data_IF_472762282361
#
_entry.id   IF_472762282361
#
_cell.length_a   1.000
_cell.length_b   1.000
_cell.length_c   1.000
_cell.angle_alpha   90.00
_cell.angle_beta   90.00
_cell.angle_gamma   90.00
#
_symmetry.space_group_name_H-M   'P 1'
#
loop_
_entity.id
_entity.type
_entity.pdbx_description
1 polymer ?
#
# COMPACT_ATOMS: atom_id res chain seq x y z
N UNK A 1 21.40 -6.41 8.03
CA UNK A 1 20.84 -5.61 6.83
C UNK A 1 21.45 -6.91 5.63
N UNK A 2 23.06 -7.09 6.08
CA UNK A 2 23.34 -7.96 4.28
C UNK A 2 22.69 -9.33 4.37
N UNK A 3 22.22 -10.20 5.54
CA UNK A 3 21.42 -11.62 5.34
C UNK A 3 20.00 -10.98 4.97
N UNK A 4 19.59 -9.80 5.47
CA UNK A 4 18.20 -9.14 4.58
C UNK A 4 18.54 -9.12 2.85
N UNK A 5 19.66 -8.39 2.65
CA UNK A 5 19.55 -8.00 1.21
C UNK A 5 19.51 -9.38 0.48
N UNK A 6 20.56 -10.15 1.20
CA UNK A 6 21.13 -11.44 -0.02
C UNK A 6 19.09 -12.66 0.05
N UNK A 7 18.39 -12.72 1.07
CA UNK A 7 17.45 -13.24 1.46
C UNK A 7 16.57 -12.48 0.44
N UNK A 8 16.19 -11.68 0.07
CA UNK A 8 15.38 -10.71 -0.89
C UNK A 8 15.96 -10.97 -2.45
N UNK A 9 16.68 -10.84 -2.12
CA UNK A 9 17.34 -10.82 -3.77
C UNK A 9 17.50 -12.09 -4.42
N UNK A 10 17.54 -13.04 -3.66
CA UNK A 10 17.19 -14.40 -3.93
C UNK A 10 15.97 -14.98 -4.62
N UNK A 11 15.76 -14.70 -6.05
CA UNK A 11 14.47 -14.88 -6.55
C UNK A 11 13.65 -16.50 -6.51
N UNK A 12 14.51 -17.33 -6.00
CA UNK A 12 13.35 -18.27 -5.17
C UNK A 12 12.83 -18.29 -4.21
N UNK A 13 13.62 -17.53 -3.47
CA UNK A 13 12.79 -17.27 -2.00
C UNK A 13 11.39 -16.21 -1.72
N UNK A 14 11.28 -15.75 -2.89
CA UNK A 14 9.40 -15.14 -3.39
C UNK A 14 9.45 -14.00 -2.58
N UNK A 15 10.65 -12.97 -2.03
CA UNK A 15 10.55 -11.55 -1.42
C UNK A 15 9.66 -10.76 -1.84
N UNK A 16 8.70 -10.56 -1.29
CA UNK A 16 7.51 -9.77 -1.66
C UNK A 16 8.14 -8.53 -2.10
N UNK A 17 9.61 -7.61 -1.91
CA UNK A 17 10.24 -6.70 -2.13
C UNK A 17 12.03 -6.81 -2.80
N UNK A 18 11.19 -7.52 -3.52
CA UNK A 18 12.54 -8.31 -4.04
C UNK A 18 12.40 -7.05 -5.44
N UNK A 19 12.13 -6.51 -6.00
CA UNK A 19 11.93 -5.14 -7.16
C UNK A 19 12.27 -4.39 -6.36
N UNK A 20 12.67 -3.67 -5.08
CA UNK A 20 13.30 -2.71 -4.16
C UNK A 20 14.46 -2.85 -4.09
N UNK A 21 14.90 -4.54 -4.86
CA UNK A 21 16.40 -4.18 -4.45
C UNK A 21 16.92 -3.90 -6.16
N UNK A 22 16.25 -3.88 -7.00
CA UNK A 22 16.53 -3.82 -8.59
C UNK A 22 18.03 -3.14 -8.46
N UNK A 23 18.81 -3.18 -9.45
CA UNK A 23 19.85 -2.27 -9.37
C UNK A 23 21.21 -2.61 -8.29
N UNK A 24 20.78 -2.88 -7.66
CA UNK A 24 21.62 -3.62 -6.36
C UNK A 24 22.09 -4.80 -6.83
N UNK A 25 23.82 -4.32 -6.61
CA UNK A 25 24.54 -5.63 -7.39
C UNK A 25 25.61 -5.74 -6.24
N UNK A 26 25.66 -5.52 -4.95
CA UNK A 26 26.36 -5.81 -4.21
C UNK A 26 25.72 -5.18 -2.23
N UNK A 27 25.78 -6.40 -1.33
CA UNK A 27 26.04 -5.55 0.04
C UNK A 27 27.25 -6.07 0.74
N UNK A 28 27.70 -5.31 1.02
CA UNK A 28 29.07 -5.71 1.74
C UNK A 28 29.29 -5.62 2.94
N UNK A 29 29.53 -5.78 4.54
CA UNK A 29 29.45 -5.99 5.83
C UNK A 29 31.37 -5.44 6.07
N UNK A 30 31.51 -4.03 6.25
CA UNK A 30 32.46 -3.12 6.45
C UNK A 30 33.32 -3.60 7.49
N UNK A 31 32.18 -3.62 8.79
CA UNK A 31 32.64 -4.20 10.19
C UNK A 31 31.12 -3.72 10.88
N UNK A 32 30.75 -4.17 12.29
CA UNK A 32 29.94 -4.38 13.09
C UNK A 32 29.04 -3.52 13.21
N UNK A 33 29.21 -2.42 12.43
CA UNK A 33 28.22 -1.11 12.34
C UNK A 33 28.04 -0.54 11.13
N UNK A 34 28.77 -1.59 10.23
CA UNK A 34 29.07 -0.30 8.60
C UNK A 34 28.10 -1.78 7.49
N UNK A 35 27.62 -1.20 6.62
CA UNK A 35 27.59 -2.18 5.41
C UNK A 35 27.63 -1.10 4.34
N UNK A 36 28.37 -1.83 2.91
CA UNK A 36 28.23 -0.84 2.03
C UNK A 36 27.06 -1.27 1.07
N UNK A 37 26.17 -0.86 0.08
CA UNK A 37 25.74 -0.99 -0.52
C UNK A 37 25.82 -0.60 -1.93
N UNK A 38 26.15 -1.47 -3.17
CA UNK A 38 26.98 -0.59 -4.46
C UNK A 38 25.65 -1.07 -5.54
N UNK A 39 25.39 0.04 -6.28
CA UNK A 39 25.00 -0.05 -7.10
C UNK A 39 25.22 -0.44 -8.62
N UNK A 40 24.33 -1.02 -9.56
CA UNK A 40 25.19 -1.48 -10.87
C UNK A 40 25.38 -0.08 -11.75
N UNK A 41 24.37 1.38 -11.22
CA UNK A 41 24.40 2.64 -11.85
C UNK A 41 24.24 3.26 -10.69
N UNK A 42 24.36 4.87 -11.21
CA UNK A 42 23.73 5.56 -10.32
C UNK A 42 22.21 5.62 -9.95
N UNK A 43 21.82 5.86 -8.51
CA UNK A 43 20.60 5.64 -8.60
C UNK A 43 20.42 6.70 -7.46
N UNK A 44 19.05 7.37 -8.09
CA UNK A 44 18.04 8.50 -7.05
C UNK A 44 17.94 8.48 -6.32
N UNK A 45 17.26 7.33 -5.51
CA UNK A 45 16.57 7.12 -4.64
C UNK A 45 17.14 5.99 -4.05
N UNK A 46 18.27 5.38 -3.54
CA UNK A 46 19.25 4.45 -3.02
C UNK A 46 18.24 3.98 -1.74
N UNK A 47 17.41 4.07 -0.80
CA UNK A 47 17.07 3.99 0.23
C UNK A 47 15.64 2.66 0.03
N UNK A 48 15.48 2.31 -0.93
CA UNK A 48 13.85 2.05 -1.17
C UNK A 48 14.32 0.84 -0.39
N UNK A 49 15.40 -0.24 -0.25
CA UNK A 49 15.58 -1.81 0.33
C UNK A 49 15.42 -1.21 1.48
N UNK A 50 15.83 -0.48 2.44
CA UNK A 50 15.81 -0.54 3.43
C UNK A 50 15.00 0.49 4.59
N UNK A 51 14.05 1.38 4.03
CA UNK A 51 13.26 2.14 4.46
C UNK A 51 11.94 1.97 4.44
N UNK A 52 10.94 2.66 5.29
CA UNK A 52 9.81 2.15 5.39
C UNK A 52 9.17 0.82 5.95
N UNK A 53 7.62 0.96 6.57
CA UNK A 53 7.41 -0.37 7.07
C UNK A 53 7.18 -1.38 6.11
N UNK A 54 7.54 -1.69 5.42
CA UNK A 54 7.39 -2.73 4.17
C UNK A 54 8.77 -3.02 3.95
N UNK A 55 10.00 -2.94 4.50
CA UNK A 55 10.76 -3.53 4.52
C UNK A 55 12.04 -3.97 5.78
N UNK A 56 11.38 -4.36 6.70
CA UNK A 56 11.53 -4.72 7.66
C UNK A 56 13.69 -5.16 7.15
N UNK A 57 14.19 -5.12 8.41
CA UNK A 57 15.46 -5.78 8.47
C UNK A 57 15.26 -7.05 9.38
N UNK A 58 15.13 -7.82 8.75
CA UNK A 58 15.23 -9.41 9.54
C UNK A 58 16.15 -10.09 10.35
N UNK A 59 15.77 -10.73 11.09
CA UNK A 59 17.03 -11.21 12.09
C UNK A 59 17.66 -12.77 11.13
N UNK A 60 19.07 -12.51 11.00
CA UNK A 60 19.58 -13.59 10.31
C UNK A 60 19.72 -15.04 11.45
N UNK A 61 19.95 -14.86 12.87
CA UNK A 61 19.44 -16.14 13.47
C UNK A 61 18.02 -16.50 13.69
N UNK A 62 17.43 -16.12 13.05
CA UNK A 62 15.90 -16.43 13.06
C UNK A 62 15.84 -17.24 11.54
N UNK A 63 16.22 -16.85 10.56
CA UNK A 63 15.70 -16.97 9.34
C UNK A 63 16.99 -18.00 8.88
N UNK A 64 18.06 -18.32 9.13
CA UNK A 64 19.23 -18.94 8.81
C UNK A 64 18.76 -20.29 7.92
N UNK A 65 17.74 -21.18 8.23
CA UNK A 65 17.00 -22.09 7.64
C UNK A 65 16.33 -21.78 6.59
N UNK A 66 15.81 -20.59 6.38
CA UNK A 66 14.37 -20.49 5.80
C UNK A 66 14.68 -19.36 4.14
N UNK A 67 15.96 -20.13 3.70
CA UNK A 67 16.55 -19.11 2.57
C UNK A 67 15.99 -19.54 1.01
N UNK A 68 15.70 -18.69 0.23
CA UNK A 68 16.00 -19.14 -1.03
C UNK A 68 14.24 -20.38 -1.42
N UNK A 69 14.36 -21.54 -1.91
CA UNK A 69 13.42 -22.15 -2.11
C UNK A 69 12.67 -22.43 -0.58
N UNK A 70 13.02 -22.77 0.33
CA UNK A 70 12.30 -22.77 1.56
C UNK A 70 12.17 -21.90 2.44
N UNK A 71 12.10 -20.82 2.08
CA UNK A 71 11.48 -19.46 2.53
C UNK A 71 10.05 -19.71 2.79
N UNK A 72 9.48 -19.79 1.84
CA UNK A 72 7.69 -20.16 2.02
C UNK A 72 7.42 -21.11 3.04
N UNK A 73 8.01 -21.79 3.56
CA UNK A 73 7.80 -22.76 4.09
C UNK A 73 7.71 -22.87 5.98
N UNK A 74 8.74 -21.79 5.72
CA UNK A 74 9.30 -21.24 7.75
C UNK A 74 7.79 -20.06 8.00
N UNK A 75 6.73 -20.50 7.69
CA UNK A 75 5.15 -19.16 8.90
C UNK A 75 5.58 -19.23 9.79
N UNK A 76 6.20 -20.44 11.27
CA UNK A 76 5.90 -20.17 12.06
C UNK A 76 7.23 -18.87 12.39
N UNK A 77 8.94 -18.44 12.06
CA UNK A 77 9.36 -17.63 11.99
C UNK A 77 8.93 -16.25 11.59
N UNK A 78 8.21 -16.56 10.27
CA UNK A 78 7.15 -15.23 10.13
C UNK A 78 5.83 -14.68 11.50
N UNK A 79 4.90 -15.84 12.24
CA UNK A 79 4.43 -15.08 13.11
C UNK A 79 4.82 -14.66 14.28
N UNK A 80 6.41 -15.52 14.43
CA UNK A 80 6.48 -14.64 15.63
C UNK A 80 8.04 -14.07 15.22
N UNK A 81 7.96 -12.91 15.13
CA UNK A 81 9.06 -12.15 14.34
C UNK A 81 10.04 -11.51 15.56
N UNK A 82 10.95 -11.54 15.67
CA UNK A 82 12.17 -11.46 16.66
C UNK A 82 12.82 -9.69 16.10
N UNK A 83 12.20 -8.83 16.65
CA UNK A 83 12.76 -7.43 16.04
C UNK A 83 13.06 -6.10 17.24
N UNK A 84 13.65 -5.49 17.00
CA UNK A 84 14.29 -3.94 17.76
C UNK A 84 13.09 -2.91 18.16
N UNK A 85 11.85 -3.26 17.24
CA UNK A 85 10.49 -2.43 17.03
C UNK A 85 10.22 -2.20 18.70
N UNK A 86 8.94 -0.76 19.07
CA UNK A 86 8.61 -0.91 20.16
C UNK A 86 7.39 -1.72 21.13
N UNK A 87 7.16 -2.76 20.20
CA UNK A 87 6.36 -4.30 20.79
C UNK A 87 6.83 -5.79 20.11
N UNK A 88 7.09 -6.47 20.72
CA UNK A 88 6.88 -8.09 20.22
C UNK A 88 5.74 -8.58 20.35
N UNK A 89 5.46 -9.30 19.27
CA UNK A 89 4.18 -10.22 19.08
C UNK A 89 4.05 -11.69 20.24
N UNK A 90 3.06 -11.33 21.37
CA UNK A 90 2.97 -12.22 22.30
C UNK A 90 2.11 -13.38 21.86
N UNK A 91 0.88 -13.08 20.57
CA UNK A 91 0.04 -13.88 19.99
C UNK A 91 -0.26 -13.53 18.46
N UNK A 92 -0.62 -14.27 17.64
CA UNK A 92 -0.53 -14.24 16.41
C UNK A 92 -1.56 -15.42 15.55
N UNK A 93 -2.84 -15.19 15.45
CA UNK A 93 -3.46 -15.98 15.26
C UNK A 93 -4.22 -14.97 13.68
N UNK A 94 -3.59 -16.33 12.31
CA UNK A 94 -3.74 -15.63 11.21
C UNK A 94 -5.66 -15.32 11.12
N UNK A 95 -5.85 -14.26 10.64
CA UNK A 95 -7.58 -14.10 10.11
C UNK A 95 -8.53 -13.59 11.22
N UNK A 96 -7.39 -13.66 12.37
CA UNK A 96 -8.32 -13.60 14.31
C UNK A 96 -7.56 -12.05 14.85
N UNK A 97 -6.46 -12.58 15.79
CA UNK A 97 -6.00 -11.55 16.34
C UNK A 97 -4.39 -11.43 16.40
N UNK A 98 -4.03 -10.52 16.43
CA UNK A 98 -2.28 -10.62 16.98
C UNK A 98 -2.24 -9.55 18.33
N UNK A 99 -1.68 -9.95 19.19
CA UNK A 99 -2.01 -9.19 20.11
C UNK A 99 0.11 -9.34 20.63
N UNK A 100 0.81 -7.92 21.04
CA UNK A 100 1.52 -7.39 21.14
C UNK A 100 2.07 -6.84 22.52
N UNK A 101 3.09 -6.79 23.25
CA UNK A 101 3.68 -6.19 24.61
C UNK A 101 4.63 -5.13 24.38
N UNK A 102 4.48 -4.31 25.20
CA UNK A 102 5.51 -3.30 24.94
C UNK A 102 7.08 -4.00 25.03
N UNK A 103 7.93 -3.69 24.08
CA UNK A 103 9.30 -4.09 24.27
C UNK A 103 9.91 -3.09 25.58
N UNK A 104 10.59 -3.94 26.07
CA UNK A 104 11.66 -3.20 27.33
C UNK A 104 12.41 -2.84 27.15
N UNK A 105 13.02 -3.76 25.86
CA UNK A 105 14.62 -3.20 25.32
C UNK A 105 14.46 -2.44 24.29
N UNK A 106 13.40 -1.42 24.11
CA UNK A 106 13.07 -0.61 23.34
C UNK A 106 14.35 0.28 22.94
N UNK A 107 14.82 1.10 22.03
CA UNK A 107 16.20 1.77 22.38
C UNK A 107 15.32 3.91 22.74
N UNK A 108 14.27 4.04 22.52
CA UNK A 108 13.95 5.06 23.01
C UNK A 108 13.40 4.92 24.25
N UNK A 109 13.59 5.82 25.08
CA UNK A 109 13.33 5.66 26.50
C UNK A 109 12.12 6.20 26.89
N UNK A 110 11.28 5.73 27.93
CA UNK A 110 9.92 6.23 27.92
C UNK A 110 8.89 5.57 27.08
N UNK A 111 9.35 4.91 25.55
CA UNK A 111 8.37 4.22 24.72
C UNK A 111 7.97 3.00 24.32
N UNK A 112 7.30 2.46 24.12
CA UNK A 112 5.81 2.57 23.60
C UNK A 112 4.72 3.36 25.11
N UNK A 113 4.05 4.49 24.30
CA UNK A 113 3.36 4.73 25.58
C UNK A 113 1.87 3.75 25.76
N UNK A 114 1.94 2.53 24.81
CA UNK A 114 0.84 1.75 25.10
C UNK A 114 1.73 0.70 25.79
N UNK A 115 1.36 -0.42 26.67
CA UNK A 115 1.51 -1.54 27.48
C UNK A 115 1.61 -2.26 26.43
N UNK A 116 -0.05 -2.81 25.86
CA UNK A 116 -0.68 -3.54 24.72
C UNK A 116 -1.30 -2.69 23.54
N UNK A 117 -0.81 -3.78 22.28
CA UNK A 117 -1.33 -3.36 21.24
C UNK A 117 -2.51 -4.54 21.12
N UNK A 118 -3.71 -4.93 20.51
CA UNK A 118 -4.50 -5.59 19.92
C UNK A 118 -5.27 -5.43 18.59
N UNK A 119 -4.55 -5.89 17.50
CA UNK A 119 -5.54 -6.20 16.18
C UNK A 119 -6.24 -7.17 16.01
N UNK A 120 -7.36 -6.73 15.81
CA UNK A 120 -8.82 -7.71 15.14
C UNK A 120 -9.01 -8.17 14.13
N UNK A 121 -8.58 -8.90 13.04
CA UNK A 121 -8.78 -9.46 11.68
C UNK A 121 -10.57 -10.10 11.70
N UNK A 122 -10.23 -10.32 10.64
CA UNK A 122 -11.52 -11.29 10.22
C UNK A 122 -12.73 -11.06 10.29
N UNK A 123 -13.11 -9.55 10.13
CA UNK A 123 -14.21 -9.07 10.42
C UNK A 123 -14.27 -8.27 8.61
N UNK A 124 -15.69 -7.51 8.47
CA UNK A 124 -16.17 -6.71 7.57
C UNK A 124 -15.60 -5.33 8.17
N UNK A 125 -15.46 -4.39 6.91
CA UNK A 125 -15.65 -2.65 7.65
C UNK A 125 -16.73 -2.50 8.40
N UNK A 126 -17.94 -3.14 8.23
CA UNK A 126 -18.84 -2.78 8.41
C UNK A 126 -18.69 -2.92 10.47
N UNK A 127 -17.79 -4.42 10.42
CA UNK A 127 -18.28 -4.32 11.94
C UNK A 127 -17.42 -3.62 12.21
N UNK A 128 -15.97 -3.13 12.19
CA UNK A 128 -14.90 -2.60 12.73
C UNK A 128 -15.19 -1.39 12.69
N UNK A 129 -16.17 -0.59 11.76
CA UNK A 129 -17.07 0.70 12.28
C UNK A 129 -17.20 0.56 13.37
N UNK A 130 -18.36 -0.60 13.37
CA UNK A 130 -19.42 -0.34 14.49
C UNK A 130 -18.66 -0.31 15.83
N UNK A 131 -17.71 -1.58 16.53
CA UNK A 131 -17.11 -1.66 17.12
C UNK A 131 -16.36 -0.48 17.70
N UNK A 132 -15.96 0.75 16.71
CA UNK A 132 -15.31 1.53 17.31
C UNK A 132 -16.33 2.76 17.24
N UNK A 133 -17.49 3.07 16.70
CA UNK A 133 -18.20 4.11 16.55
C UNK A 133 -19.73 3.90 16.93
N UNK A 134 -19.96 2.96 17.45
CA UNK A 134 -21.53 2.45 18.46
C UNK A 134 -20.96 1.99 19.40
N UNK A 135 -20.36 0.57 19.58
CA UNK A 135 -19.72 0.15 20.99
C UNK A 135 -18.80 0.47 21.64
N UNK A 136 -17.60 1.03 20.93
CA UNK A 136 -17.04 1.45 21.56
C UNK A 136 -16.06 0.28 22.35
N UNK A 137 -15.71 -1.07 21.92
CA UNK A 137 -15.18 -2.17 22.00
C UNK A 137 -13.48 -1.91 21.21
N UNK A 138 -13.26 -1.61 20.44
CA UNK A 138 -11.91 -0.92 19.83
C UNK A 138 -11.93 0.69 19.91
N UNK A 139 -10.38 1.10 19.67
CA UNK A 139 -10.12 2.40 19.54
C UNK A 139 -9.95 2.94 18.77
N UNK A 140 -9.58 1.50 17.79
CA UNK A 140 -9.55 2.31 15.80
C UNK A 140 -9.81 1.42 15.34
N UNK A 141 -10.43 1.99 13.97
CA UNK A 141 -10.60 1.09 12.62
C UNK A 141 -9.60 1.71 11.65
N UNK A 142 -9.46 0.91 10.98
CA UNK A 142 -8.42 1.60 9.48
C UNK A 142 -9.12 1.38 8.40
N UNK A 143 -9.14 2.00 7.31
CA UNK A 143 -9.63 2.22 5.80
C UNK A 143 -10.79 1.98 5.72
N UNK A 144 -12.02 2.42 6.28
CA UNK A 144 -13.34 2.07 6.56
C UNK A 144 -13.80 2.36 5.04
N UNK A 145 -13.93 1.29 3.96
CA UNK A 145 -14.51 1.35 3.25
C UNK A 145 -15.81 1.07 2.72
N UNK A 146 -16.93 2.26 3.29
CA UNK A 146 -18.31 2.10 3.45
C UNK A 146 -19.02 3.69 2.73
N UNK A 147 -20.11 2.63 2.34
CA UNK A 147 -20.76 4.45 2.04
C UNK A 147 -20.99 5.58 3.05
N UNK A 148 -20.56 6.18 2.64
CA UNK A 148 -21.01 7.45 3.19
C UNK A 148 -21.85 7.79 4.26
N UNK A 149 -22.98 7.31 3.66
CA UNK A 149 -24.32 7.39 4.91
C UNK A 149 -24.17 6.48 5.99
N UNK A 150 -23.77 5.58 5.87
CA UNK A 150 -23.53 4.22 6.75
C UNK A 150 -22.64 4.92 7.62
N UNK A 151 -21.21 5.44 7.25
CA UNK A 151 -20.70 5.92 8.17
C UNK A 151 -20.95 6.99 8.98
N UNK A 152 -21.91 7.59 8.44
CA UNK A 152 -22.56 8.95 8.94
C UNK A 152 -23.67 8.49 10.27
N UNK A 153 -24.12 7.18 9.97
CA UNK A 153 -24.74 6.99 11.08
C UNK A 153 -24.54 6.21 12.01
N UNK A 154 -23.37 5.29 11.86
CA UNK A 154 -22.27 5.02 12.51
C UNK A 154 -21.74 6.15 13.56
N UNK A 155 -21.46 6.84 13.13
CA UNK A 155 -21.02 7.86 14.02
C UNK A 155 -22.40 8.67 15.14
N UNK A 156 -23.41 8.84 14.83
CA UNK A 156 -24.47 8.92 15.53
C UNK A 156 -24.50 8.21 17.43
N UNK A 157 -23.59 6.99 17.25
CA UNK A 157 -23.62 6.20 18.21
C UNK A 157 -22.69 7.01 19.25
N UNK A 158 -21.99 7.86 18.86
CA UNK A 158 -20.83 8.85 20.00
C UNK A 158 -19.93 8.26 20.30
N UNK A 159 -19.46 7.23 20.51
CA UNK A 159 -18.54 6.29 20.97
C UNK A 159 -16.73 6.71 19.95
N UNK A 160 -17.08 7.07 19.07
CA UNK A 160 -15.82 7.37 17.87
C UNK A 160 -16.37 8.46 16.98
N UNK A 161 -15.19 8.61 15.99
CA UNK A 161 -16.11 9.81 15.24
C UNK A 161 -14.97 9.17 13.92
N UNK A 162 -15.51 9.62 12.39
CA UNK A 162 -14.61 9.30 11.23
C UNK A 162 -13.71 10.26 11.26
N UNK A 163 -12.20 10.17 10.74
CA UNK A 163 -10.98 11.05 10.10
C UNK A 163 -11.17 10.62 9.40
N UNK A 164 -10.74 11.38 7.91
CA UNK A 164 -10.32 11.42 6.88
C UNK A 164 -9.08 12.51 6.85
N UNK A 165 -8.12 11.58 6.01
CA UNK A 165 -7.06 12.27 5.27
C UNK A 165 -6.73 12.05 4.03
N UNK A 166 -6.45 13.25 3.13
CA UNK A 166 -6.39 12.92 1.75
C UNK A 166 -4.72 12.94 1.77
N UNK A 167 -4.50 12.11 1.47
CA UNK A 167 -3.19 11.20 0.86
C UNK A 167 -2.95 11.20 -0.51
N UNK A 168 -1.91 10.27 -0.47
CA UNK A 168 -1.26 9.82 -2.33
C UNK A 168 -1.67 9.03 -2.50
N UNK A 169 -3.09 8.22 -2.44
CA UNK A 169 -3.63 7.38 -2.96
C UNK A 169 -4.81 7.99 -3.89
N UNK A 170 -4.94 7.65 -5.31
CA UNK A 170 -5.83 8.23 -5.88
C UNK A 170 -6.29 6.98 -7.17
N UNK A 171 -7.93 7.34 -6.79
CA UNK A 171 -8.96 6.13 -7.54
C UNK A 171 -8.63 6.74 -8.77
N UNK A 172 -8.47 6.28 -10.30
CA UNK A 172 -8.76 6.48 -11.16
C UNK A 172 -9.00 5.53 -12.09
N UNK A 173 -9.21 5.63 -13.74
CA UNK A 173 -9.92 4.75 -14.52
C UNK A 173 -8.37 4.79 -15.56
N UNK A 174 -7.95 3.21 -15.31
CA UNK A 174 -6.68 2.93 -16.29
C UNK A 174 -7.27 2.87 -17.73
N UNK A 175 -7.01 3.61 -18.69
CA UNK A 175 -6.86 2.90 -19.98
C UNK A 175 -6.31 1.72 -20.57
N UNK A 176 -6.60 0.95 -21.12
CA UNK A 176 -5.50 -0.68 -21.59
C UNK A 176 -5.36 -0.31 -23.20
N UNK A 177 -4.17 0.18 -22.74
CA UNK A 177 -3.65 0.67 -24.47
C UNK A 177 -3.10 -0.89 -25.47
N UNK A 178 -2.89 -1.39 -24.85
CA UNK A 178 -3.30 -2.82 -25.95
C UNK A 178 -4.61 -3.75 -26.41
N UNK A 179 -4.90 -4.12 -27.30
CA UNK A 179 -5.54 -4.98 -28.08
C UNK A 179 -5.60 -6.28 -26.80
N UNK A 180 -7.00 -6.62 -25.80
CA UNK A 180 -7.45 -7.79 -25.42
C UNK A 180 -8.03 -8.72 -25.94
N UNK A 181 -8.36 -8.47 -27.12
CA UNK A 181 -9.55 -9.31 -28.10
C UNK A 181 -9.18 -10.91 -27.95
N UNK A 182 -10.25 -11.81 -27.46
CA UNK A 182 -9.83 -13.15 -27.86
C UNK A 182 -9.62 -13.73 -28.76
N UNK A 183 -9.39 -13.25 -29.96
CA UNK A 183 -9.33 -13.45 -31.63
C UNK A 183 -7.71 -12.99 -32.07
N UNK A 184 -7.13 -12.75 -31.04
CA UNK A 184 -5.61 -12.85 -30.90
C UNK A 184 -5.01 -14.32 -30.63
N UNK A 185 -4.12 -14.78 -31.05
CA UNK A 185 -3.11 -15.55 -30.25
C UNK A 185 -2.77 -15.81 -28.68
N UNK A 186 -3.11 -16.72 -27.86
CA UNK A 186 -2.91 -16.77 -26.22
C UNK A 186 -1.12 -16.67 -26.43
N UNK A 187 -0.84 -15.22 -25.11
CA UNK A 187 0.16 -14.93 -25.32
C UNK A 187 0.78 -13.65 -26.45
N UNK A 188 0.03 -13.10 -26.75
CA UNK A 188 0.08 -12.05 -28.21
C UNK A 188 -1.13 -10.89 -27.43
N UNK A 189 -2.57 -11.42 -26.90
CA UNK A 189 -3.40 -10.55 -26.24
C UNK A 189 -2.58 -9.30 -25.47
N UNK A 190 -3.27 -8.87 -25.01
CA UNK A 190 -2.89 -7.26 -24.36
C UNK A 190 -1.28 -6.88 -23.87
N UNK A 191 -0.92 -7.30 -25.04
CA UNK A 191 1.03 -6.85 -25.38
C UNK A 191 1.24 -5.68 -25.83
N UNK A 192 2.15 -5.21 -25.85
CA UNK A 192 2.02 -3.92 -26.99
C UNK A 192 2.71 -4.25 -28.39
N UNK A 193 2.80 -5.42 -28.84
CA UNK A 193 2.61 -5.74 -30.70
C UNK A 193 1.08 -5.44 -31.20
N UNK A 194 -0.04 -5.53 -30.16
CA UNK A 194 -1.56 -5.23 -30.50
C UNK A 194 -2.06 -3.83 -29.70
N UNK A 195 -1.35 -3.08 -30.35
CA UNK A 195 -2.24 -1.50 -29.70
C UNK A 195 -3.76 -1.59 -29.85
N UNK A 196 -4.23 -1.17 -29.01
CA UNK A 196 -5.85 -1.05 -28.51
C UNK A 196 -6.51 -0.30 -29.89
N UNK A 197 -7.73 -0.88 -30.59
CA UNK A 197 -8.21 -0.40 -31.39
C UNK A 197 -8.54 1.25 -31.58
N UNK A 198 -8.97 1.70 -30.39
CA UNK A 198 -9.52 2.60 -30.18
C UNK A 198 -8.87 3.82 -29.28
N UNK A 199 -8.40 2.84 -28.08
CA UNK A 199 -7.84 3.66 -26.76
C UNK A 199 -6.64 4.38 -27.24
N UNK A 200 -5.88 4.10 -28.20
CA UNK A 200 -4.47 4.46 -28.48
C UNK A 200 -4.93 5.94 -28.71
N UNK A 201 -5.69 6.26 -29.54
CA UNK A 201 -6.31 7.68 -30.22
C UNK A 201 -6.47 8.65 -28.84
N UNK A 202 -5.58 9.71 -28.72
CA UNK A 202 -5.62 10.61 -28.13
C UNK A 202 -7.27 11.61 -27.40
N UNK A 203 -8.02 12.00 -28.69
CA UNK A 203 -9.31 12.35 -29.37
C UNK A 203 -9.82 11.40 -28.02
N UNK A 204 -10.18 10.13 -28.32
CA UNK A 204 -10.82 9.16 -27.43
C UNK A 204 -10.70 9.32 -25.88
N UNK A 205 -9.57 8.84 -25.61
CA UNK A 205 -8.75 9.31 -23.90
C UNK A 205 -9.05 10.49 -23.74
N UNK A 206 -9.13 11.68 -24.19
CA UNK A 206 -9.37 12.79 -23.75
C UNK A 206 -11.39 12.87 -23.61
N UNK A 207 -12.07 12.57 -24.73
CA UNK A 207 -13.45 12.47 -24.64
C UNK A 207 -13.67 11.88 -23.43
N UNK A 208 -13.09 10.35 -22.78
CA UNK A 208 -13.67 10.07 -21.64
C UNK A 208 -13.33 11.09 -20.67
N UNK A 209 -12.29 11.61 -20.38
CA UNK A 209 -11.64 11.81 -19.21
C UNK A 209 -12.65 13.39 -19.28
N UNK A 210 -13.48 14.07 -20.12
CA UNK A 210 -13.97 15.41 -20.50
C UNK A 210 -15.22 14.59 -19.92
N UNK A 211 -16.08 13.63 -20.28
CA UNK A 211 -17.01 12.92 -19.80
C UNK A 211 -17.48 12.25 -18.43
N UNK A 212 -16.41 12.56 -17.57
CA UNK A 212 -16.28 11.92 -16.26
C UNK A 212 -16.93 13.17 -15.40
N UNK A 213 -17.54 13.03 -14.56
CA UNK A 213 -18.60 13.93 -13.47
C UNK A 213 -17.66 13.41 -12.40
N UNK A 214 -16.21 14.05 -11.59
CA UNK A 214 -15.68 13.60 -10.59
C UNK A 214 -16.06 14.43 -9.21
N UNK A 215 -16.99 14.96 -9.06
CA UNK A 215 -17.58 15.58 -8.11
C UNK A 215 -18.57 14.11 -7.89
N UNK A 216 -19.46 14.27 -8.49
CA UNK A 216 -20.52 13.63 -8.62
C UNK A 216 -19.70 11.69 -7.72
N UNK A 217 -18.73 11.42 -8.73
CA UNK A 217 -17.96 10.11 -8.16
C UNK A 217 -17.63 9.86 -6.68
N UNK A 218 -16.94 11.60 -6.45
CA UNK A 218 -16.61 11.63 -5.04
C UNK A 218 -17.60 11.65 -4.07
N UNK A 219 -18.66 12.20 -4.56
CA UNK A 219 -19.89 12.27 -3.28
C UNK A 219 -20.54 10.93 -3.20
N UNK A 220 -20.99 10.08 -4.04
CA UNK A 220 -21.64 8.74 -4.39
C UNK A 220 -20.55 7.75 -3.74
N UNK A 221 -19.38 7.88 -3.63
CA UNK A 221 -18.01 7.26 -3.49
C UNK A 221 -17.38 6.74 -2.04
N UNK A 222 -17.51 8.34 -1.86
CA UNK A 222 -15.89 8.95 -0.82
C UNK A 222 -17.29 9.82 0.34
N UNK A 223 -17.62 10.36 -0.33
CA UNK A 223 -18.34 11.41 0.52
C UNK A 223 -17.35 12.46 0.71
N UNK A 224 -17.58 13.12 2.16
CA UNK A 224 -16.23 13.58 3.15
C UNK A 224 -15.12 12.67 3.34
N UNK A 225 -14.62 11.71 2.51
CA UNK A 225 -13.75 10.45 2.32
C UNK A 225 -12.83 11.51 1.24
N UNK A 226 -13.26 11.55 0.05
CA UNK A 226 -12.50 11.94 -1.28
C UNK A 226 -12.47 13.36 -1.18
N UNK A 227 -11.75 13.69 -2.44
CA UNK A 227 -11.74 15.36 -3.22
C UNK A 227 -11.32 14.83 -4.31
N UNK A 228 -12.12 15.48 -5.47
CA UNK A 228 -11.75 14.99 -7.01
C UNK A 228 -10.59 15.84 -7.13
N UNK A 229 -9.71 15.26 -8.37
CA UNK A 229 -8.51 15.90 -8.66
C UNK A 229 -7.62 15.45 -10.04
N UNK A 230 -7.20 16.69 -10.59
CA UNK A 230 -6.78 16.23 -12.01
C UNK A 230 -5.15 15.78 -11.83
N UNK A 231 -4.69 15.38 -10.39
CA UNK A 231 -3.16 15.37 -10.56
C UNK A 231 -2.99 13.30 -9.82
N UNK A 232 -1.90 12.83 -10.06
CA UNK A 232 -1.18 11.59 -10.56
C UNK A 232 -0.76 11.23 -9.42
N UNK A 233 -0.20 12.52 -8.10
CA UNK A 233 0.29 12.66 -7.17
C UNK A 233 -0.27 14.03 -6.29
N UNK A 234 -1.35 14.29 -5.80
CA UNK A 234 -2.16 14.85 -5.22
C UNK A 234 -1.48 15.27 -3.92
N UNK A 235 -0.98 14.65 -3.08
CA UNK A 235 0.08 14.98 -2.00
C UNK A 235 1.03 14.58 -2.12
N UNK A 236 2.44 15.17 -0.94
CA UNK A 236 1.91 16.45 -0.01
C UNK A 236 1.78 17.16 -1.73
N UNK A 237 1.42 18.38 -1.30
CA UNK A 237 1.24 19.56 -2.04
C UNK A 237 2.42 20.24 -2.62
N UNK A 238 3.77 19.72 -2.17
CA UNK A 238 4.66 20.27 -3.25
C UNK A 238 4.92 19.68 -4.56
N UNK A 239 4.71 18.32 -4.48
CA UNK A 239 4.59 17.98 -5.48
C UNK A 239 3.35 17.88 -6.43
N UNK A 240 2.09 18.66 -5.45
CA UNK A 240 0.92 18.58 -6.73
C UNK A 240 1.43 19.66 -7.50
N UNK A 241 0.37 19.23 -8.49
CA UNK A 241 0.52 20.79 -9.86
C UNK A 241 -1.10 21.35 -9.85
N UNK A 242 -1.33 22.41 -10.36
CA UNK A 242 -2.37 23.74 -10.52
C UNK A 242 -3.46 22.99 -11.61
N UNK A 243 -3.19 21.69 -11.49
CA UNK A 243 -3.50 21.35 -12.77
C UNK A 243 -5.25 21.27 -12.32
N UNK A 244 -6.15 21.94 -12.60
CA UNK A 244 -7.78 21.75 -12.32
C UNK A 244 -8.93 21.85 -13.86
N UNK A 245 -8.46 21.18 -14.71
CA UNK A 245 -8.68 21.17 -16.08
C UNK A 245 -9.46 20.02 -16.54
N UNK A 246 -9.98 19.33 -15.33
CA UNK A 246 -10.22 17.75 -15.90
C UNK A 246 -11.70 18.27 -14.18
N UNK A 247 -11.62 18.62 -13.18
CA UNK A 247 -12.96 19.35 -12.66
C UNK A 247 -14.04 19.59 -13.32
N UNK A 248 -14.15 20.08 -14.02
CA UNK A 248 -15.68 20.53 -14.96
C UNK A 248 -15.88 19.09 -15.97
N UNK A 249 -17.12 18.58 -16.28
CA UNK A 249 -17.55 17.58 -17.01
C UNK A 249 -17.65 18.62 -18.06
N UNK A 250 -17.78 17.88 -19.32
CA UNK A 250 -17.65 18.97 -20.90
C UNK A 250 -18.00 17.55 -21.63
N UNK A 251 -19.46 17.12 -21.55
CA UNK A 251 -20.04 16.32 -22.68
C UNK A 251 -20.54 16.98 -24.15
N UNK A 252 -20.80 18.26 -24.05
CA UNK A 252 -20.66 18.31 -25.64
C UNK A 252 -19.34 18.38 -26.24
N UNK A 253 -18.13 18.87 -25.45
CA UNK A 253 -16.85 18.67 -25.51
C UNK A 253 -16.13 17.46 -26.00
N UNK A 254 -16.52 16.35 -25.03
CA UNK A 254 -16.17 15.40 -25.32
C UNK A 254 -17.00 14.69 -26.50
N UNK A 255 -18.03 15.04 -27.09
CA UNK A 255 -19.05 14.61 -28.12
C UNK A 255 -18.00 15.01 -29.59
N UNK A 256 -17.63 15.89 -29.43
CA UNK A 256 -17.20 17.04 -30.52
C UNK A 256 -15.21 16.33 -31.02
N UNK A 257 -14.54 15.97 -30.16
CA UNK A 257 -13.92 15.15 -30.15
C UNK A 257 -13.98 13.65 -31.14
#
# INVERSE_FOLDING_TARGET
VKFTADYCMNPEGGCAQLAKFEGVSSVEVIDDQTVKVTFSEPMPNPYGPFMGGQSPIIQAAQFADCTGAKAPECTEANFNPIGTGPFTVTEFRPNDVITMAANENFRDAGKPAFATLTFKGGGDATAAGRAVMETGEFDYAWNLQLAPDVIAKMAEGGKGKPMSAFGTLVERLELNMTDPSPDLPEGERATAKHPHPFLTDESVRRALSMAIDRELLVEVGYGQAGRATCNMVPAPELYASDNTDCLTQDIEGAKAL
#
